data_IF_330056735457
#
_entry.id   IF_330056735457
#
_cell.length_a   1.000
_cell.length_b   1.000
_cell.length_c   1.000
_cell.angle_alpha   90.00
_cell.angle_beta   90.00
_cell.angle_gamma   90.00
#
_symmetry.space_group_name_H-M   'P 1'
#
loop_
_entity.id
_entity.type
_entity.pdbx_description
1 polymer ?
#
# COMPACT_ATOMS: atom_id res chain seq x y z
N UNK A 1 9.19 3.73 8.22
CA UNK A 1 8.37 4.39 7.11
C UNK A 1 9.14 5.01 6.49
N UNK A 2 9.38 5.57 5.09
CA UNK A 2 10.31 6.25 4.09
C UNK A 2 8.63 7.86 4.35
N UNK A 3 9.80 8.91 3.85
CA UNK A 3 8.57 10.12 3.27
C UNK A 3 7.86 9.87 1.96
N UNK A 4 8.73 9.17 1.17
CA UNK A 4 7.66 8.61 -0.06
C UNK A 4 6.74 7.32 0.39
N UNK A 5 7.02 6.26 1.26
CA UNK A 5 5.87 5.45 1.18
C UNK A 5 4.74 6.33 2.46
N UNK A 6 5.04 7.38 2.93
CA UNK A 6 4.29 7.67 4.03
C UNK A 6 3.09 8.39 3.25
N UNK A 7 3.39 9.24 2.29
CA UNK A 7 2.72 10.09 1.03
C UNK A 7 1.73 9.24 0.29
N UNK A 8 2.95 8.27 -0.08
CA UNK A 8 1.79 7.32 -0.50
C UNK A 8 0.75 6.67 -0.15
N UNK A 9 1.33 6.23 1.28
CA UNK A 9 -0.26 5.66 2.19
C UNK A 9 -1.26 7.15 2.35
N UNK A 10 -0.80 8.17 2.38
CA UNK A 10 -1.82 9.27 2.64
C UNK A 10 -3.08 9.38 1.48
N UNK A 11 -2.42 9.64 0.15
CA UNK A 11 -2.78 9.69 -1.24
C UNK A 11 -4.05 8.57 -1.37
N UNK A 12 -3.41 6.91 -0.53
CA UNK A 12 -4.15 5.65 -0.92
C UNK A 12 -5.66 6.14 -0.44
N UNK A 13 -5.20 6.97 1.19
CA UNK A 13 -6.64 7.26 2.04
C UNK A 13 -7.35 8.42 1.90
N UNK A 14 -6.73 9.54 1.34
CA UNK A 14 -7.64 10.40 0.37
C UNK A 14 -8.64 9.78 0.21
N UNK A 15 -10.07 10.60 0.73
CA UNK A 15 -11.33 10.21 0.24
C UNK A 15 -11.76 11.19 -1.27
N UNK A 16 -10.98 12.24 -1.04
CA UNK A 16 -11.37 13.52 -2.40
C UNK A 16 -10.50 13.07 -3.37
N UNK A 17 -9.71 12.02 -3.24
CA UNK A 17 -8.29 11.74 -4.59
C UNK A 17 -9.19 10.98 -5.52
N UNK A 18 -8.95 10.89 -6.80
CA UNK A 18 -9.66 10.47 -7.62
C UNK A 18 -9.47 8.87 -7.48
N UNK A 19 -9.98 8.04 -7.36
CA UNK A 19 -9.70 6.09 -7.55
C UNK A 19 -8.62 5.89 -8.47
N UNK A 20 -8.08 6.32 -10.06
CA UNK A 20 -6.81 6.23 -10.43
C UNK A 20 -6.05 6.65 -9.73
N UNK A 21 -5.92 7.96 -9.43
CA UNK A 21 -4.72 8.25 -8.20
C UNK A 21 -4.44 7.59 -6.86
N UNK A 22 -5.91 6.82 -6.57
CA UNK A 22 -5.49 5.96 -5.34
C UNK A 22 -4.85 4.46 -5.96
N UNK A 23 -5.22 4.25 -6.81
CA UNK A 23 -4.79 3.21 -7.47
C UNK A 23 -3.21 3.13 -7.82
N UNK A 24 -3.25 4.44 -8.39
CA UNK A 24 -1.05 4.45 -8.72
C UNK A 24 -0.63 4.62 -7.73
N UNK A 25 -1.13 5.03 -6.63
CA UNK A 25 -0.37 5.47 -5.63
C UNK A 25 0.11 4.19 -4.96
N UNK A 26 -0.85 3.38 -5.28
CA UNK A 26 -0.69 1.80 -4.79
C UNK A 26 0.00 0.55 -5.49
N UNK A 27 0.01 0.80 -6.41
CA UNK A 27 0.94 0.25 -7.14
C UNK A 27 2.67 1.02 -7.64
N UNK A 28 2.51 1.97 -7.09
CA UNK A 28 3.90 2.90 -6.78
C UNK A 28 4.31 2.01 -5.72
N UNK A 29 3.48 1.64 -4.42
CA UNK A 29 3.75 1.30 -3.47
C UNK A 29 4.32 0.09 -3.72
N UNK A 30 3.63 -1.06 -4.39
CA UNK A 30 4.12 -2.45 -4.83
C UNK A 30 5.64 -2.14 -5.39
N UNK A 31 5.76 -1.37 -6.30
CA UNK A 31 7.31 -0.75 -6.56
C UNK A 31 7.74 -1.12 -5.65
N UNK A 32 7.72 -0.25 -4.65
CA UNK A 32 8.85 0.11 -3.42
C UNK A 32 9.27 -1.21 -2.30
N UNK A 33 8.06 -1.93 -2.45
CA UNK A 33 8.07 -3.47 -1.51
C UNK A 33 8.72 -4.09 -2.25
N UNK A 34 8.49 -4.29 -3.55
CA UNK A 34 9.58 -5.34 -4.56
C UNK A 34 10.96 -5.06 -4.55
N UNK A 35 11.21 -4.33 -4.95
CA UNK A 35 12.34 -3.67 -4.82
C UNK A 35 13.28 -3.61 -3.69
N UNK A 36 12.49 -3.80 -2.47
CA UNK A 36 13.15 -4.07 -1.27
C UNK A 36 13.09 -5.79 -0.75
N UNK A 37 12.15 -6.06 -1.17
CA UNK A 37 11.99 -7.41 -1.40
C UNK A 37 13.49 -8.53 -2.26
N UNK A 38 13.58 -7.78 -3.42
CA UNK A 38 14.55 -8.16 -3.92
C UNK A 38 16.14 -8.17 -3.72
N UNK A 39 16.20 -6.86 -3.07
CA UNK A 39 17.50 -6.39 -2.31
C UNK A 39 17.26 -7.15 -0.97
N UNK A 40 16.89 -8.21 0.04
CA UNK A 40 16.76 -8.80 1.07
C UNK A 40 16.57 -7.95 2.06
N UNK A 41 15.53 -7.16 1.47
CA UNK A 41 15.52 -5.97 2.63
C UNK A 41 14.28 -6.18 3.40
N UNK A 42 14.35 -6.43 4.49
CA UNK A 42 12.80 -6.71 5.34
C UNK A 42 11.73 -5.10 5.33
N UNK A 43 10.85 -5.69 4.53
CA UNK A 43 9.75 -4.34 4.54
C UNK A 43 9.50 -3.95 5.33
N UNK A 44 9.39 -2.07 5.50
CA UNK A 44 9.04 -1.93 7.12
C UNK A 44 7.75 -2.59 7.56
N UNK A 45 7.49 -2.70 8.50
CA UNK A 45 6.47 -3.37 9.73
C UNK A 45 5.42 -2.23 9.94
N UNK A 46 5.53 -1.07 9.59
CA UNK A 46 4.21 -0.07 9.69
C UNK A 46 3.91 0.08 8.38
N UNK A 47 4.32 -0.11 7.24
CA UNK A 47 3.59 0.11 5.61
C UNK A 47 2.90 -1.38 5.57
N UNK A 48 3.60 -2.77 6.24
CA UNK A 48 2.59 -4.01 6.01
C UNK A 48 1.36 -3.75 6.83
N UNK A 49 1.31 -3.05 7.83
CA UNK A 49 0.35 -2.70 8.90
C UNK A 49 -0.85 -1.71 8.23
N UNK A 50 -0.08 -0.82 8.09
CA UNK A 50 -0.50 0.49 6.87
C UNK A 50 -1.52 -0.02 6.13
N UNK A 51 -1.07 -0.91 5.25
CA UNK A 51 -1.65 -2.14 3.81
C UNK A 51 -2.90 -2.68 4.69
N UNK A 52 -2.49 -3.32 5.38
CA UNK A 52 -3.73 -4.29 6.36
C UNK A 52 -4.59 -3.65 6.87
N UNK A 53 -4.67 -2.20 7.37
CA UNK A 53 -5.92 -1.34 7.70
C UNK A 53 -6.61 -0.76 6.47
N UNK A 54 -5.96 -0.87 5.36
CA UNK A 54 -6.96 -0.52 3.82
C UNK A 54 -7.50 -1.41 3.48
N UNK A 55 -6.86 -3.14 3.42
CA UNK A 55 -7.40 -4.16 3.53
C UNK A 55 -8.54 -4.37 4.03
N UNK A 56 -8.83 -4.13 5.32
CA UNK A 56 -9.79 -4.46 6.14
C UNK A 56 -10.98 -3.48 6.06
N UNK A 57 -10.56 -1.97 5.63
CA UNK A 57 -11.43 -1.07 5.46
C UNK A 57 -12.83 -1.34 4.77
N UNK A 58 -13.69 -1.09 5.69
CA UNK A 58 -15.12 -1.33 4.97
C UNK A 58 -15.55 -0.27 4.13
N UNK A 59 -14.83 1.02 4.30
CA UNK A 59 -15.35 2.05 3.37
C UNK A 59 -14.15 2.33 2.78
N UNK A 60 -14.37 2.38 1.33
CA UNK A 60 -13.64 2.39 -0.02
C UNK A 60 -13.39 1.62 -1.22
N UNK A 61 -13.16 1.83 -1.94
CA UNK A 61 -13.36 0.72 -3.33
C UNK A 61 -13.14 -0.23 -3.00
N UNK A 62 -13.90 -0.97 -3.41
CA UNK A 62 -13.25 -2.86 -3.63
C UNK A 62 -12.02 -3.10 -4.53
N UNK A 63 -11.43 -2.26 -5.44
CA UNK A 63 -10.77 -2.18 -6.08
C UNK A 63 -9.12 -2.28 -4.94
N UNK A 64 -9.06 -1.10 -4.64
CA UNK A 64 -7.70 -0.84 -3.61
C UNK A 64 -7.67 -2.03 -2.27
N UNK A 65 -8.81 -2.71 -2.00
CA UNK A 65 -8.89 -3.24 -1.16
C UNK A 65 -8.04 -4.54 -1.20
N UNK A 66 -8.71 -5.10 -2.41
CA UNK A 66 -8.34 -6.32 -3.35
C UNK A 66 -6.77 -5.97 -3.16
N UNK A 67 -5.87 -4.87 -4.03
CA UNK A 67 -4.64 -4.72 -4.45
C UNK A 67 -4.43 -4.64 -3.20
N UNK A 68 -4.21 -3.72 -2.19
CA UNK A 68 -3.70 -4.01 -1.03
C UNK A 68 -3.68 -4.91 -0.30
N UNK A 69 -4.67 -6.25 0.31
CA UNK A 69 -4.58 -7.06 0.27
C UNK A 69 -3.40 -8.15 -0.30
N UNK A 70 -3.33 -8.04 -1.53
CA UNK A 70 -2.52 -9.03 -2.27
C UNK A 70 -1.00 -8.59 -1.86
N UNK A 71 -0.62 -6.87 -2.15
CA UNK A 71 0.65 -6.81 -1.46
C UNK A 71 0.64 -7.50 -0.06
N UNK A 72 -0.21 -7.25 0.88
CA UNK A 72 0.07 -7.45 2.53
C UNK A 72 0.34 -9.16 2.32
N UNK A 73 -0.38 -10.09 1.35
CA UNK A 73 -0.13 -11.39 1.34
C UNK A 73 1.07 -12.17 0.51
N UNK A 74 1.74 -11.28 -0.53
CA UNK A 74 3.09 -11.42 -0.82
C UNK A 74 4.45 -10.94 -0.41
N UNK A 75 4.10 -9.64 0.96
CA UNK A 75 4.75 -8.64 1.43
C UNK A 75 5.19 -9.32 3.27
N UNK A 76 4.41 -9.85 3.50
CA UNK A 76 4.17 -10.05 5.41
C UNK A 76 5.17 -11.14 5.16
N UNK A 77 6.50 -11.22 5.06
CA UNK A 77 7.42 -12.42 5.58
C UNK A 77 7.09 -12.25 7.32
#
# INVERSE_FOLDING_TARGET
MTPEEKDLINQIRSEDAELRSRENALSRLGEILEESFILDLLPSKTIIQALDKIAASKVGPASLRRKAKALVQTYKI
#
